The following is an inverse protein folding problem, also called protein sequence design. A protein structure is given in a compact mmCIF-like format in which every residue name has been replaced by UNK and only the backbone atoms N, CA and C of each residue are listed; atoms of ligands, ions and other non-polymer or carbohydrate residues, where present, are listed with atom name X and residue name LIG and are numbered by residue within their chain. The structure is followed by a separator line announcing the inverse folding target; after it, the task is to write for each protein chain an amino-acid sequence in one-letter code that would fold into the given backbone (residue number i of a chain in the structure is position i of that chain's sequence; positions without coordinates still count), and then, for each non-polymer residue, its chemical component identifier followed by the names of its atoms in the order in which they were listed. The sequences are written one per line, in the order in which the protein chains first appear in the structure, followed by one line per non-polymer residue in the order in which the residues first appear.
data_IF_107778515351
#
_entry.id   IF_107778515351
#
_cell.length_a   1.000
_cell.length_b   1.000
_cell.length_c   1.000
_cell.angle_alpha   90.00
_cell.angle_beta   90.00
_cell.angle_gamma   90.00
#
_symmetry.space_group_name_H-M   'P 1'
#
loop_
_entity.id
_entity.type
_entity.pdbx_description
1 polymer ?
#
# COMPACT_ATOMS: atom_id res chain seq x y z
N UNK A 1 -28.29 3.98 28.41
CA UNK A 1 -27.43 4.14 27.65
C UNK A 1 -26.04 3.90 28.30
N UNK A 2 -25.82 2.31 27.34
CA UNK A 2 -24.11 1.77 27.58
C UNK A 2 -22.94 2.41 26.71
N UNK A 3 -22.58 3.22 27.36
CA UNK A 3 -21.67 4.91 27.04
C UNK A 3 -20.37 3.70 26.41
N UNK A 4 -20.23 2.78 25.97
CA UNK A 4 -18.91 1.86 25.45
C UNK A 4 -18.83 0.89 24.25
N UNK A 5 -20.03 0.53 24.23
CA UNK A 5 -19.89 -0.75 22.93
C UNK A 5 -20.24 -0.03 21.64
N UNK A 6 -19.40 -0.50 20.79
CA UNK A 6 -19.54 -0.53 19.56
C UNK A 6 -19.86 0.27 18.04
N UNK A 7 -19.61 1.31 18.87
CA UNK A 7 -19.27 1.91 17.01
C UNK A 7 -17.83 2.96 17.27
N UNK A 8 -17.88 3.19 18.36
CA UNK A 8 -16.24 3.92 18.95
C UNK A 8 -14.85 3.60 18.65
N UNK A 9 -15.85 2.30 19.48
CA UNK A 9 -14.27 1.36 20.10
C UNK A 9 -13.96 0.50 19.08
N UNK A 10 -15.41 0.03 18.01
CA UNK A 10 -14.64 -0.51 16.72
C UNK A 10 -14.45 0.34 15.55
N UNK A 11 -14.79 1.59 15.57
CA UNK A 11 -13.98 2.48 14.55
C UNK A 11 -12.58 2.93 15.08
N UNK A 12 -12.17 2.62 16.30
CA UNK A 12 -11.01 3.24 16.99
C UNK A 12 -9.99 2.21 16.42
N UNK A 13 -10.43 0.75 16.86
CA UNK A 13 -9.78 -0.11 16.69
C UNK A 13 -10.02 -0.83 14.76
N UNK A 14 -10.71 0.15 14.28
CA UNK A 14 -10.56 0.08 12.44
C UNK A 14 -9.92 1.19 11.75
N UNK A 15 -9.87 2.29 12.96
CA UNK A 15 -9.16 3.09 12.50
C UNK A 15 -7.32 3.27 12.95
N UNK A 16 -7.10 1.65 13.95
CA UNK A 16 -5.81 1.98 14.18
C UNK A 16 -4.75 1.37 13.34
N UNK A 17 -5.05 1.27 12.09
CA UNK A 17 -4.31 1.34 11.05
C UNK A 17 -4.93 1.14 9.95
N UNK A 18 -4.78 2.48 8.98
CA UNK A 18 -4.91 2.06 7.72
C UNK A 18 -3.39 3.32 6.94
N UNK A 19 -3.50 4.97 7.79
CA UNK A 19 -2.69 5.69 7.03
C UNK A 19 -1.27 4.93 7.80
N UNK A 20 -0.47 4.66 8.85
CA UNK A 20 0.57 4.36 9.00
C UNK A 20 0.90 3.01 8.26
N UNK A 21 0.17 2.04 7.63
CA UNK A 21 0.49 1.31 6.83
C UNK A 21 0.50 1.44 5.69
N UNK A 22 -0.22 2.68 5.00
CA UNK A 22 -0.15 3.30 3.25
C UNK A 22 0.87 3.68 3.62
N UNK A 23 1.90 4.47 4.46
CA UNK A 23 2.70 5.00 4.51
C UNK A 23 3.84 4.68 4.52
N UNK A 24 3.97 3.45 5.16
CA UNK A 24 5.02 2.44 5.32
C UNK A 24 5.35 1.52 3.94
N UNK A 25 3.70 1.34 3.37
CA UNK A 25 4.05 0.22 1.85
C UNK A 25 4.56 1.46 0.74
N UNK A 26 3.93 2.39 0.96
CA UNK A 26 4.47 3.77 0.01
C UNK A 26 5.52 3.88 0.12
N UNK A 27 6.69 4.25 1.05
CA UNK A 27 7.52 4.89 1.14
C UNK A 27 8.83 4.18 0.44
N UNK A 28 8.77 2.65 0.75
CA UNK A 28 9.81 1.92 -0.30
C UNK A 28 9.99 2.18 -1.96
N UNK A 29 8.51 2.11 -2.30
CA UNK A 29 8.38 2.51 -3.88
C UNK A 29 9.00 4.20 -3.92
N UNK A 30 8.32 5.00 -3.03
CA UNK A 30 8.59 6.09 -3.37
C UNK A 30 10.51 6.73 -3.19
N UNK A 31 11.10 6.10 -2.06
CA UNK A 31 12.49 6.46 -2.35
C UNK A 31 13.20 5.40 -3.59
N UNK A 32 12.83 4.84 -4.25
CA UNK A 32 12.87 3.59 -5.57
C UNK A 32 13.16 5.06 -6.35
N UNK A 33 11.75 5.70 -6.25
CA UNK A 33 11.13 6.70 -7.32
C UNK A 33 11.85 7.61 -7.80
N UNK A 34 12.28 8.39 -6.11
CA UNK A 34 13.37 9.36 -6.17
C UNK A 34 14.70 9.27 -6.38
N UNK A 35 15.42 7.95 -6.03
CA UNK A 35 16.47 7.45 -6.32
C UNK A 35 16.73 7.42 -8.14
N UNK A 36 16.30 6.75 -8.47
CA UNK A 36 15.80 6.78 -10.30
C UNK A 36 15.78 7.41 -10.82
N UNK A 37 15.15 8.45 -10.72
CA UNK A 37 14.86 10.37 -10.89
C UNK A 37 15.76 10.78 -10.88
N UNK A 38 16.41 11.08 -9.88
CA UNK A 38 17.43 11.90 -9.67
C UNK A 38 18.80 11.18 -10.40
N UNK A 39 18.87 10.25 -10.47
CA UNK A 39 20.21 9.34 -10.74
C UNK A 39 20.05 9.35 -12.22
N UNK A 40 18.77 9.02 -13.14
CA UNK A 40 18.81 8.57 -14.11
C UNK A 40 17.58 9.96 -15.00
N UNK A 41 17.50 10.63 -14.54
CA UNK A 41 16.69 11.93 -14.91
C UNK A 41 17.37 13.20 -14.69
N UNK A 42 17.74 13.47 -13.22
CA UNK A 42 17.77 15.15 -13.81
C UNK A 42 19.46 14.85 -13.86
N UNK A 43 20.11 13.81 -13.03
CA UNK A 43 21.49 14.25 -13.20
C UNK A 43 22.06 14.26 -15.10
N UNK A 44 21.48 13.33 -15.33
CA UNK A 44 22.39 12.92 -17.21
C UNK A 44 21.40 14.09 -17.75
N UNK A 45 19.92 14.35 -17.54
CA UNK A 45 19.22 15.75 -18.50
C UNK A 45 20.23 17.08 -18.11
N UNK A 46 20.60 16.84 -16.65
CA UNK A 46 20.91 18.20 -16.68
C UNK A 46 22.85 18.57 -17.08
N UNK A 47 23.13 17.00 -17.50
CA UNK A 47 24.40 17.12 -18.36
C UNK A 47 24.21 16.87 -19.30
N UNK A 48 22.67 17.60 -20.56
CA UNK A 48 22.38 17.60 -22.00
C UNK A 48 22.14 16.57 -22.37
N UNK A 49 21.83 14.98 -22.11
CA UNK A 49 21.24 14.46 -22.07
C UNK A 49 19.91 14.44 -22.81
N UNK A 50 18.70 14.29 -23.84
CA UNK A 50 17.88 14.52 -24.25
C UNK A 50 16.82 13.72 -23.51
N UNK A 51 15.88 14.59 -22.94
CA UNK A 51 14.74 14.42 -21.75
C UNK A 51 13.65 13.42 -21.96
N UNK A 52 13.65 12.63 -23.46
CA UNK A 52 12.73 11.75 -24.17
C UNK A 52 13.68 10.24 -23.58
N UNK A 53 14.74 10.15 -23.74
CA UNK A 53 15.95 9.15 -23.32
C UNK A 53 15.79 8.69 -22.33
N UNK A 54 15.70 10.02 -21.10
CA UNK A 54 16.08 9.82 -19.87
C UNK A 54 14.42 9.20 -19.24
N UNK A 55 13.70 9.60 -19.80
CA UNK A 55 12.28 9.39 -19.73
C UNK A 55 12.15 7.69 -20.14
N UNK A 56 12.37 7.33 -21.01
CA UNK A 56 12.36 6.03 -21.66
C UNK A 56 12.97 4.59 -20.61
N UNK A 57 14.91 5.51 -20.44
CA UNK A 57 15.38 4.67 -19.42
C UNK A 57 15.01 4.30 -17.64
N UNK A 58 14.53 5.43 -17.40
CA UNK A 58 13.79 5.41 -16.28
C UNK A 58 12.45 4.54 -16.18
N UNK A 59 11.54 4.67 -17.42
CA UNK A 59 10.25 3.56 -17.10
C UNK A 59 11.01 2.26 -17.07
N UNK A 60 11.80 2.15 -18.13
CA UNK A 60 12.56 0.49 -18.32
C UNK A 60 13.08 -0.21 -17.13
N UNK A 61 13.93 1.14 -16.29
CA UNK A 61 14.44 0.70 -14.38
C UNK A 61 13.16 0.60 -13.91
N UNK A 62 12.06 1.13 -13.36
CA UNK A 62 11.27 1.04 -12.51
C UNK A 62 10.71 -0.41 -12.89
N UNK A 63 10.03 -0.85 -14.26
CA UNK A 63 9.69 -1.99 -14.64
C UNK A 63 10.26 -2.95 -14.43
N UNK A 64 11.67 -2.94 -14.51
CA UNK A 64 12.91 -4.00 -14.27
C UNK A 64 12.51 -4.14 -12.56
N UNK A 65 12.85 -3.15 -11.95
CA UNK A 65 12.72 -3.00 -10.09
C UNK A 65 11.48 -3.78 -10.10
N UNK A 66 9.96 -3.37 -10.37
CA UNK A 66 9.35 -4.13 -9.90
C UNK A 66 8.50 -5.51 -10.29
N UNK A 67 9.40 -6.02 -11.72
CA UNK A 67 9.55 -7.60 -12.09
C UNK A 67 10.28 -8.38 -11.15
N UNK A 68 11.40 -7.66 -10.90
CA UNK A 68 12.76 -8.65 -10.27
C UNK A 68 12.14 -8.66 -8.49
N UNK A 69 11.69 -7.46 -8.23
CA UNK A 69 11.40 -7.22 -6.64
C UNK A 69 10.16 -7.95 -6.41
N UNK A 70 8.89 -8.02 -7.18
CA UNK A 70 7.24 -7.97 -7.06
C UNK A 70 6.95 -9.61 -6.85
N UNK A 71 6.76 -10.15 -5.61
CA UNK A 71 6.21 -11.34 -5.13
C UNK A 71 4.54 -10.74 -5.56
N UNK A 72 3.74 -11.74 -5.43
CA UNK A 72 2.25 -11.83 -5.76
C UNK A 72 1.81 -12.06 -4.97
N UNK A 73 1.15 -10.69 -4.50
CA UNK A 73 0.08 -10.62 -3.54
C UNK A 73 -0.53 -11.83 -2.78
N UNK A 74 -0.79 -12.93 -2.36
CA UNK A 74 -1.59 -13.73 -1.74
C UNK A 74 -2.32 -13.09 -1.12
N UNK A 75 -3.61 -12.81 -1.86
CA UNK A 75 -4.99 -12.67 -1.27
C UNK A 75 -5.24 -14.32 -0.20
N UNK A 76 -4.91 -14.15 0.78
CA UNK A 76 -5.73 -15.34 1.45
C UNK A 76 -7.11 -14.71 1.92
N UNK A 77 -7.97 -15.31 1.19
CA UNK A 77 -9.23 -14.80 1.73
C UNK A 77 -9.91 -15.98 2.41
N UNK A 78 -9.72 -15.96 3.56
CA UNK A 78 -9.98 -16.70 4.54
C UNK A 78 -11.07 -15.95 5.40
N UNK A 79 -12.40 -16.14 5.03
CA UNK A 79 -13.37 -15.86 6.19
C UNK A 79 -13.10 -15.76 7.86
N UNK A 80 -12.54 -14.05 7.94
CA UNK A 80 -12.66 -14.45 9.59
C UNK A 80 -13.73 -14.32 10.15
N UNK A 81 -14.77 -14.68 9.74
CA UNK A 81 -16.19 -14.63 10.06
C UNK A 81 -16.75 -16.78 9.35
N UNK A 82 -16.98 -17.11 10.74
CA UNK A 82 -17.53 -18.30 10.90
C UNK A 82 -18.81 -18.05 10.55
N UNK A 83 -19.51 -18.52 10.32
CA UNK A 83 -20.61 -18.71 10.17
C UNK A 83 -21.69 -18.74 11.57
N UNK A 84 -21.24 -19.59 12.44
CA UNK A 84 -21.52 -19.70 13.68
C UNK A 84 -21.76 -18.33 14.59
N UNK A 85 -20.05 -17.81 14.60
CA UNK A 85 -19.83 -16.41 15.22
C UNK A 85 -20.99 -15.10 14.77
N UNK A 86 -21.30 -15.11 13.42
CA UNK A 86 -22.09 -14.15 12.56
C UNK A 86 -23.77 -14.65 13.00
N UNK A 87 -24.17 -15.47 13.56
CA UNK A 87 -25.15 -16.23 13.64
C UNK A 87 -25.54 -15.65 15.68
N UNK A 88 -24.44 -16.01 15.94
CA UNK A 88 -24.58 -15.95 17.52
C UNK A 88 -24.81 -14.13 18.05
N UNK A 89 -23.90 -13.17 17.01
CA UNK A 89 -24.17 -12.19 17.03
C UNK A 89 -25.80 -11.47 16.79
N UNK A 90 -26.28 -12.00 15.50
CA UNK A 90 -27.78 -11.87 15.02
C UNK A 90 -28.35 -12.04 15.78
N UNK A 91 -27.79 -13.15 17.20
CA UNK A 91 -28.83 -13.40 17.99
C UNK A 91 -29.03 -12.40 19.16
N UNK A 92 -27.61 -11.89 20.11
CA UNK A 92 -27.77 -11.02 20.98
C UNK A 92 -28.31 -9.63 20.57
N UNK A 93 -28.30 -9.33 19.21
CA UNK A 93 -28.46 -8.30 18.50
C UNK A 93 -30.53 -7.90 18.40
N UNK A 94 -30.97 -9.11 18.97
CA UNK A 94 -32.66 -9.37 18.85
C UNK A 94 -33.43 -9.81 19.86
#
# INVERSE_FOLDING_TARGET
CSPISDTTVMSSMASGCDHMDHVRTQLPYALVVALVGMMVGDIPTAYGLSPWVSLGLGVAILVGVVRFFGKPTHTGMEPHITPAEARAEVRSAV
#
